data_IF_345280100477
#
_entry.id   IF_345280100477
#
_cell.length_a   1.000
_cell.length_b   1.000
_cell.length_c   1.000
_cell.angle_alpha   90.00
_cell.angle_beta   90.00
_cell.angle_gamma   90.00
#
_symmetry.space_group_name_H-M   'P 1'
#
loop_
_entity.id
_entity.type
_entity.pdbx_description
1 polymer ?
#
# COMPACT_ATOMS: atom_id res chain seq x y z
N UNK A 1 64.14 -17.79 -7.65
CA UNK A 1 64.86 -18.21 -6.56
C UNK A 1 64.49 -16.70 -5.71
N UNK A 2 64.07 -16.21 -4.80
CA UNK A 2 63.04 -17.16 -3.92
C UNK A 2 63.50 -16.42 -2.39
N UNK A 3 62.88 -15.14 -1.71
CA UNK A 3 63.45 -14.70 -0.57
C UNK A 3 61.72 -14.97 -0.51
N UNK A 4 61.31 -15.86 1.03
CA UNK A 4 59.78 -14.96 1.81
C UNK A 4 60.59 -14.66 2.78
N UNK A 5 59.95 -13.40 3.48
CA UNK A 5 59.88 -13.19 4.84
C UNK A 5 58.51 -13.08 5.16
N UNK A 6 58.61 -14.00 6.37
CA UNK A 6 57.79 -14.04 7.92
C UNK A 6 56.39 -12.99 7.57
N UNK A 7 55.22 -13.11 8.33
CA UNK A 7 54.28 -13.01 8.82
C UNK A 7 55.10 -12.55 10.11
N UNK A 8 54.31 -11.62 10.69
CA UNK A 8 53.80 -11.42 12.50
C UNK A 8 52.61 -10.37 12.52
N UNK A 9 51.62 -11.03 13.46
CA UNK A 9 49.94 -10.63 13.69
C UNK A 9 50.50 -9.56 14.37
N UNK A 10 49.48 -8.51 14.05
CA UNK A 10 49.66 -6.75 14.53
C UNK A 10 48.30 -6.74 14.70
N UNK A 11 48.32 -6.00 16.34
CA UNK A 11 47.27 -5.84 17.21
C UNK A 11 46.28 -5.13 16.87
N UNK A 12 44.91 -4.81 17.56
CA UNK A 12 43.96 -3.85 17.25
C UNK A 12 44.87 -2.45 17.91
N UNK A 13 44.61 -1.55 17.44
CA UNK A 13 44.60 -0.36 18.04
C UNK A 13 44.38 0.84 17.16
N UNK A 14 43.38 2.11 17.00
CA UNK A 14 43.04 3.51 17.07
C UNK A 14 42.92 3.35 15.24
N UNK A 15 41.81 3.69 15.24
CA UNK A 15 41.13 4.92 14.52
C UNK A 15 41.21 6.43 14.36
N UNK A 16 41.55 6.92 13.75
CA UNK A 16 42.29 8.54 13.75
C UNK A 16 41.29 9.34 13.88
N UNK A 17 41.24 10.57 14.95
CA UNK A 17 40.93 11.42 15.37
C UNK A 17 39.54 12.29 15.07
N UNK A 18 39.53 12.87 16.01
CA UNK A 18 38.44 14.10 15.93
C UNK A 18 38.18 14.91 14.88
N UNK A 19 36.98 14.42 13.72
CA UNK A 19 36.34 15.51 13.16
C UNK A 19 35.38 16.12 13.55
N UNK A 20 35.62 17.90 14.63
CA UNK A 20 34.86 18.92 14.77
C UNK A 20 34.49 18.96 14.10
N UNK A 21 33.30 19.04 13.51
CA UNK A 21 32.17 19.33 11.70
C UNK A 21 30.89 19.20 12.47
N UNK A 22 30.36 19.83 13.15
CA UNK A 22 28.81 20.23 13.54
C UNK A 22 28.47 18.94 12.47
N UNK A 23 27.54 17.64 13.84
CA UNK A 23 26.68 16.85 13.19
C UNK A 23 25.16 17.67 13.10
N UNK A 24 24.68 17.61 11.50
CA UNK A 24 23.45 18.60 11.34
C UNK A 24 22.85 17.21 11.91
N UNK A 25 21.87 17.54 13.01
CA UNK A 25 20.78 17.43 13.42
C UNK A 25 19.80 16.91 11.90
N UNK A 26 19.86 15.69 11.65
CA UNK A 26 18.71 15.06 11.06
C UNK A 26 17.32 15.36 11.42
N UNK A 27 17.13 16.38 10.80
CA UNK A 27 15.12 16.96 11.04
C UNK A 27 14.72 15.63 10.78
N UNK A 28 14.24 15.04 12.68
CA UNK A 28 13.59 14.18 12.53
C UNK A 28 11.78 14.27 11.91
N UNK A 29 11.50 13.47 11.20
CA UNK A 29 10.33 14.23 10.36
C UNK A 29 9.16 14.56 11.76
N UNK A 30 8.32 15.35 11.28
CA UNK A 30 7.40 15.32 12.13
C UNK A 30 6.59 14.10 12.43
N UNK A 31 6.21 13.94 13.77
CA UNK A 31 5.29 12.30 14.24
C UNK A 31 4.08 12.77 13.74
N UNK A 32 4.14 12.13 12.37
CA UNK A 32 2.61 11.80 11.48
C UNK A 32 1.80 11.28 12.56
N UNK A 33 1.14 11.77 13.06
CA UNK A 33 0.10 10.58 13.33
C UNK A 33 -0.72 10.17 12.45
N UNK A 34 -0.76 8.53 12.48
CA UNK A 34 -1.26 7.95 12.18
C UNK A 34 -2.26 7.57 12.33
N UNK A 35 -3.41 7.75 11.65
CA UNK A 35 -4.88 7.92 12.27
C UNK A 35 -5.08 6.13 13.00
N UNK A 36 -5.15 5.65 14.06
CA UNK A 36 -5.16 4.64 14.45
C UNK A 36 -6.78 3.74 14.01
N UNK A 37 -6.42 2.87 13.24
CA UNK A 37 -7.51 2.16 12.01
C UNK A 37 -8.47 1.61 13.61
N UNK A 38 -9.56 1.30 13.77
CA UNK A 38 -10.05 1.22 14.32
C UNK A 38 -10.90 -0.33 13.74
N UNK A 39 -10.42 -1.42 14.30
CA UNK A 39 -10.16 -2.79 13.50
C UNK A 39 -11.53 -3.18 13.87
N UNK A 40 -12.73 -3.37 14.58
CA UNK A 40 -13.65 -3.55 15.22
C UNK A 40 -15.19 -2.63 14.31
N UNK A 41 -14.60 -1.71 13.39
CA UNK A 41 -15.09 -1.55 12.16
C UNK A 41 -15.24 -2.47 11.32
N UNK A 42 -16.44 -3.23 11.08
CA UNK A 42 -16.24 -4.23 9.50
C UNK A 42 -16.67 -3.39 8.36
N UNK A 43 -17.82 -2.55 8.38
CA UNK A 43 -18.56 -1.89 7.41
C UNK A 43 -17.73 -0.40 7.53
N UNK A 44 -16.90 -0.12 5.76
CA UNK A 44 -16.32 1.37 6.01
C UNK A 44 -17.07 1.74 4.63
N UNK A 45 -16.77 3.32 4.41
CA UNK A 45 -17.54 3.80 3.18
C UNK A 45 -16.24 3.92 2.70
N UNK A 46 -16.56 3.52 0.99
CA UNK A 46 -15.50 3.94 -0.20
C UNK A 46 -15.29 5.49 -0.41
N UNK A 47 -13.98 5.88 0.22
CA UNK A 47 -13.76 7.70 0.38
C UNK A 47 -13.23 7.56 -1.63
N UNK A 48 -12.63 6.84 -1.84
CA UNK A 48 -11.66 7.06 -3.27
C UNK A 48 -11.39 5.69 -3.70
N UNK A 49 -11.21 5.30 -5.58
CA UNK A 49 -10.83 4.17 -5.84
C UNK A 49 -10.42 4.11 -6.89
N UNK A 50 -9.69 3.29 -6.90
CA UNK A 50 -8.68 3.21 -8.53
C UNK A 50 -8.78 2.16 -9.34
N UNK A 51 -8.92 1.79 -10.38
CA UNK A 51 -8.88 1.07 -11.29
C UNK A 51 -6.78 0.66 -12.17
N UNK A 52 -6.51 -0.71 -12.49
CA UNK A 52 -5.48 -0.54 -12.91
C UNK A 52 -5.57 -1.75 -13.90
N UNK A 53 -4.60 -1.57 -14.89
CA UNK A 53 -4.26 -2.94 -15.32
C UNK A 53 -2.45 -3.29 -15.71
N UNK A 54 -2.23 -4.10 -15.53
CA UNK A 54 -0.52 -4.75 -15.82
C UNK A 54 -0.79 -5.76 -16.65
N UNK A 55 -0.17 -5.55 -17.79
CA UNK A 55 0.14 -6.57 -18.66
C UNK A 55 0.95 -8.36 -18.16
N UNK A 56 0.97 -9.19 -18.18
CA UNK A 56 1.33 -10.32 -18.47
C UNK A 56 2.76 -10.69 -19.24
N UNK A 57 3.33 -11.73 -18.93
CA UNK A 57 3.83 -12.15 -20.50
C UNK A 57 3.19 -12.04 -21.31
N UNK A 58 4.87 -12.12 -22.63
CA UNK A 58 3.72 -11.89 -23.62
C UNK A 58 2.80 -12.63 -24.11
N UNK A 59 1.23 -12.55 -24.60
CA UNK A 59 0.47 -13.64 -25.11
C UNK A 59 -0.66 -13.69 -24.04
N UNK A 60 -0.38 -13.34 -22.55
CA UNK A 60 -1.62 -13.54 -21.96
C UNK A 60 -2.23 -12.35 -21.90
N UNK A 61 -3.37 -12.55 -20.78
CA UNK A 61 -4.12 -11.67 -20.64
C UNK A 61 -3.85 -11.08 -19.38
N UNK A 62 -3.53 -9.31 -19.86
CA UNK A 62 -3.68 -8.81 -18.63
C UNK A 62 -4.24 -8.62 -17.37
N UNK A 63 -4.05 -8.33 -15.77
CA UNK A 63 -4.27 -7.83 -14.51
C UNK A 63 -5.10 -7.02 -14.35
N UNK A 64 -6.47 -7.01 -14.18
CA UNK A 64 -6.88 -5.51 -13.61
C UNK A 64 -7.10 -6.02 -12.23
N UNK A 65 -6.64 -4.93 -11.20
CA UNK A 65 -6.84 -4.51 -9.94
C UNK A 65 -8.01 -3.17 -9.56
N UNK A 66 -8.00 -3.38 -8.57
CA UNK A 66 -9.20 -2.13 -7.99
C UNK A 66 -8.23 -1.98 -6.97
N UNK A 67 -8.17 -0.89 -6.44
CA UNK A 67 -7.89 -0.12 -5.11
C UNK A 67 -9.06 0.56 -4.52
N UNK A 68 -9.36 0.27 -3.62
CA UNK A 68 -10.20 0.86 -2.45
C UNK A 68 -9.74 1.63 -1.13
N UNK A 69 -9.93 2.80 -1.28
CA UNK A 69 -9.45 3.57 -0.02
C UNK A 69 -10.81 4.39 0.81
N UNK A 70 -10.53 3.27 1.64
CA UNK A 70 -12.05 3.58 2.81
C UNK A 70 -11.68 4.84 4.15
N UNK A 71 -12.73 5.13 4.20
CA UNK A 71 -12.14 6.14 5.87
C UNK A 71 -11.45 7.03 5.72
N UNK A 72 -11.85 8.61 4.45
CA UNK A 72 -10.33 8.54 4.13
C UNK A 72 -9.06 8.15 4.33
N UNK A 73 -8.36 7.00 3.91
CA UNK A 73 -7.37 6.69 3.91
C UNK A 73 -7.05 6.41 5.18
N UNK A 74 -7.91 5.27 6.07
CA UNK A 74 -7.78 5.04 7.26
C UNK A 74 -7.56 3.26 7.17
N UNK A 75 -7.70 2.67 6.11
CA UNK A 75 -7.70 1.32 5.23
C UNK A 75 -7.68 1.24 3.86
N UNK A 76 -6.80 0.45 3.49
CA UNK A 76 -6.69 0.28 1.91
C UNK A 76 -7.21 -1.13 1.57
N UNK A 77 -7.86 -1.52 0.30
CA UNK A 77 -8.08 -2.84 0.06
C UNK A 77 -7.32 -3.24 -1.42
N UNK A 78 -6.79 -3.94 -1.84
CA UNK A 78 -6.54 -3.92 -3.10
C UNK A 78 -7.08 -5.29 -3.50
N UNK A 79 -7.91 -5.28 -5.11
CA UNK A 79 -8.82 -6.74 -4.96
C UNK A 79 -8.15 -6.63 -6.57
N UNK A 80 -7.94 -7.99 -6.69
CA UNK A 80 -7.92 -8.31 -8.29
C UNK A 80 -9.06 -9.06 -8.87
N UNK A 81 -9.52 -8.34 -9.83
CA UNK A 81 -11.03 -8.39 -10.44
C UNK A 81 -10.56 -9.10 -12.08
N UNK A 82 -11.64 -9.72 -12.70
CA UNK A 82 -11.81 -10.30 -14.30
C UNK A 82 -11.72 -9.22 -14.96
N UNK A 83 -12.01 -8.54 -15.96
CA UNK A 83 -11.99 -8.00 -17.43
C UNK A 83 -13.86 -7.50 -16.87
N UNK A 84 -14.64 -8.86 -17.06
CA UNK A 84 -15.95 -8.95 -17.38
C UNK A 84 -16.42 -7.84 -15.74
N UNK A 85 -16.06 -8.37 -14.86
CA UNK A 85 -15.97 -7.40 -13.33
C UNK A 85 -16.11 -6.49 -13.25
N UNK A 86 -14.49 -5.95 -13.50
CA UNK A 86 -14.07 -4.50 -14.00
C UNK A 86 -15.06 -3.63 -14.84
N UNK A 87 -15.62 -3.86 -15.51
CA UNK A 87 -16.38 -3.13 -16.21
C UNK A 87 -17.88 -3.07 -15.71
N UNK A 88 -18.75 -3.98 -15.04
CA UNK A 88 -19.58 -4.09 -14.18
C UNK A 88 -19.62 -2.95 -12.80
N UNK A 89 -18.09 -2.93 -12.55
CA UNK A 89 -17.75 -2.67 -10.72
C UNK A 89 -17.59 -1.15 -11.26
N UNK A 90 -16.54 -0.05 -12.33
CA UNK A 90 -16.91 0.60 -12.75
C UNK A 90 -17.93 1.74 -13.06
N UNK A 91 -19.18 0.81 -13.69
CA UNK A 91 -20.46 1.62 -13.97
C UNK A 91 -21.22 1.75 -12.58
N UNK A 92 -20.87 0.63 -11.37
CA UNK A 92 -21.79 0.34 -10.37
C UNK A 92 -21.05 1.85 -9.41
N UNK A 93 -19.65 2.02 -9.30
CA UNK A 93 -19.47 2.98 -8.97
C UNK A 93 -19.56 4.09 -9.38
N UNK A 94 -19.13 4.78 -10.66
CA UNK A 94 -19.20 5.88 -11.10
C UNK A 94 -20.63 6.26 -10.76
N UNK A 95 -21.46 5.34 -10.83
CA UNK A 95 -23.21 5.54 -10.78
C UNK A 95 -23.69 6.29 -9.45
N UNK A 96 -22.96 5.93 -8.13
CA UNK A 96 -23.45 5.71 -6.69
C UNK A 96 -22.46 6.91 -5.92
N UNK A 97 -23.13 7.65 -5.06
CA UNK A 97 -22.86 8.20 -4.06
C UNK A 97 -22.35 7.92 -2.72
N UNK A 98 -22.90 6.99 -2.83
CA UNK A 98 -22.61 6.16 -1.21
C UNK A 98 -22.60 4.83 -2.09
N UNK A 99 -20.74 4.53 -1.42
CA UNK A 99 -20.33 2.69 -1.57
C UNK A 99 -19.94 2.50 -0.06
N UNK A 100 -20.10 1.47 0.55
CA UNK A 100 -19.55 0.83 1.46
C UNK A 100 -19.21 -0.71 1.22
N UNK A 101 -17.57 -1.03 2.28
CA UNK A 101 -17.26 -2.23 1.74
C UNK A 101 -17.31 -2.43 3.22
N UNK A 102 -17.74 -4.28 3.39
CA UNK A 102 -17.18 -4.98 4.42
C UNK A 102 -16.05 -5.37 4.22
N UNK A 103 -15.12 -5.61 5.30
CA UNK A 103 -13.91 -5.67 5.09
C UNK A 103 -13.57 -7.05 5.15
N UNK A 104 -14.74 -7.63 6.46
CA UNK A 104 -14.83 -9.41 6.64
C UNK A 104 -14.98 -10.31 5.94
N UNK A 105 -16.66 -9.79 4.54
CA UNK A 105 -17.60 -10.35 4.05
C UNK A 105 -16.22 -10.58 2.66
N UNK A 106 -15.41 -9.31 2.07
CA UNK A 106 -15.04 -8.52 1.15
C UNK A 106 -15.94 -8.41 0.22
N UNK A 107 -17.07 -7.36 0.58
CA UNK A 107 -18.28 -7.12 0.15
C UNK A 107 -18.31 -5.66 -0.35
N UNK A 108 -18.79 -4.88 -1.65
CA UNK A 108 -19.07 -4.29 -2.02
C UNK A 108 -21.15 -3.48 -1.82
N UNK A 109 -21.08 -2.99 -1.24
CA UNK A 109 -22.73 -2.08 -1.09
C UNK A 109 -23.23 -1.22 -1.78
N UNK A 110 -23.51 -0.83 -2.37
CA UNK A 110 -24.06 0.50 -3.84
C UNK A 110 -25.14 1.27 -2.85
N UNK A 111 -25.50 1.05 -2.01
CA UNK A 111 -26.69 1.59 -1.57
C UNK A 111 -28.03 0.65 -1.46
N UNK A 112 -28.86 1.26 -1.11
CA UNK A 112 -30.38 0.17 -0.71
C UNK A 112 -31.28 0.88 -1.79
N UNK A 113 -32.51 0.26 -2.50
CA UNK A 113 -33.22 0.95 -3.12
C UNK A 113 -34.50 0.03 -1.91
N UNK A 114 -35.20 1.27 -1.86
CA UNK A 114 -36.91 0.66 -1.41
C UNK A 114 -37.55 -0.34 -2.23
N UNK A 115 -38.19 -1.43 -1.72
CA UNK A 115 -38.73 -2.64 -2.59
C UNK A 115 -39.89 -1.78 -3.22
N UNK A 116 -40.18 -2.19 -4.74
CA UNK A 116 -40.74 -1.92 -5.40
C UNK A 116 -40.94 -0.92 -6.18
N UNK A 117 -39.50 -0.16 -6.20
CA UNK A 117 -38.82 0.77 -7.19
C UNK A 117 -37.71 0.36 -8.05
N UNK A 118 -38.13 -0.19 -9.64
CA UNK A 118 -37.18 -0.71 -10.06
C UNK A 118 -37.90 -0.38 -11.75
#
# INVERSE_FOLDING_TARGET
>A
MSESPQSPSVQQGQSPQQESGQQGQVPQPPLVRQPVTDDSIRVRQVSHYQFSWVAQEPGEEGVFTLQLVLDPGAWEEVLTVDADDADVLQDLLSSRKHVQYDIGRRTLMFGTSAVGEG
#
